data_IF_497184905889
#
_entry.id   IF_497184905889
#
_cell.length_a   1.000
_cell.length_b   1.000
_cell.length_c   1.000
_cell.angle_alpha   90.00
_cell.angle_beta   90.00
_cell.angle_gamma   90.00
#
_symmetry.space_group_name_H-M   'P 1'
#
loop_
_entity.id
_entity.type
_entity.pdbx_description
1 polymer ?
#
# COMPACT_ATOMS: atom_id res chain seq x y z
N UNK A 1 14.32 -24.42 -33.66
CA UNK A 1 13.46 -23.51 -32.85
C UNK A 1 12.16 -23.32 -33.04
N UNK A 2 11.03 -24.52 -32.30
CA UNK A 2 10.00 -24.31 -33.06
C UNK A 2 9.32 -22.76 -33.12
N UNK A 3 7.93 -22.65 -33.48
CA UNK A 3 7.29 -21.58 -34.10
C UNK A 3 6.97 -21.24 -32.58
N UNK A 4 6.39 -22.19 -31.48
CA UNK A 4 5.97 -22.37 -30.45
C UNK A 4 7.49 -21.48 -29.62
N UNK A 5 8.47 -21.83 -29.31
CA UNK A 5 9.23 -21.18 -29.03
C UNK A 5 9.55 -19.76 -28.96
N UNK A 6 9.73 -19.92 -30.43
CA UNK A 6 9.56 -18.13 -30.90
C UNK A 6 8.38 -17.27 -30.04
N UNK A 7 7.03 -17.83 -30.24
CA UNK A 7 6.10 -17.05 -29.64
C UNK A 7 6.03 -16.71 -27.82
N UNK A 8 6.53 -17.84 -27.60
CA UNK A 8 7.01 -18.25 -26.02
C UNK A 8 7.73 -17.41 -25.13
N UNK A 9 8.88 -16.94 -26.11
CA UNK A 9 9.90 -15.83 -25.76
C UNK A 9 9.65 -14.41 -26.36
N UNK A 10 8.70 -14.52 -27.23
CA UNK A 10 8.14 -13.19 -27.94
C UNK A 10 7.15 -12.21 -26.42
N UNK A 11 6.37 -13.50 -26.04
CA UNK A 11 5.74 -13.28 -25.09
C UNK A 11 6.30 -13.04 -23.37
N UNK A 12 7.10 -13.65 -23.51
CA UNK A 12 7.65 -13.52 -22.05
C UNK A 12 8.45 -11.51 -22.16
N UNK A 13 8.94 -11.31 -23.34
CA UNK A 13 9.99 -10.51 -23.94
C UNK A 13 8.73 -9.24 -23.68
N UNK A 14 7.36 -9.44 -24.02
CA UNK A 14 6.01 -8.21 -23.85
C UNK A 14 5.52 -7.81 -22.74
N UNK A 15 5.44 -9.22 -21.84
CA UNK A 15 5.58 -9.08 -20.47
C UNK A 15 6.67 -8.14 -19.70
N UNK A 16 7.61 -8.52 -19.68
CA UNK A 16 8.67 -7.16 -19.43
C UNK A 16 8.45 -6.50 -19.82
N UNK A 17 8.33 -5.59 -21.01
CA UNK A 17 8.27 -4.56 -21.19
C UNK A 17 7.02 -3.67 -20.78
N UNK A 18 5.80 -4.44 -20.61
CA UNK A 18 4.62 -4.45 -20.21
C UNK A 18 4.66 -3.79 -18.36
N UNK A 19 5.81 -4.33 -18.34
CA UNK A 19 5.91 -4.63 -16.40
C UNK A 19 6.79 -3.47 -16.48
N UNK A 20 7.96 -3.18 -16.47
CA UNK A 20 8.35 -2.50 -17.15
C UNK A 20 7.81 -0.70 -17.52
N UNK A 21 6.73 -0.55 -18.39
CA UNK A 21 5.70 0.66 -19.37
C UNK A 21 4.98 0.70 -18.04
N UNK A 22 4.80 0.03 -17.08
CA UNK A 22 3.81 0.34 -15.48
C UNK A 22 4.10 1.14 -15.03
N UNK A 23 5.27 0.60 -14.82
CA UNK A 23 6.07 1.35 -13.77
C UNK A 23 6.65 2.86 -14.29
N UNK A 24 7.34 2.74 -15.67
CA UNK A 24 8.50 4.18 -15.94
C UNK A 24 7.20 4.85 -16.37
N UNK A 25 6.31 4.65 -16.77
CA UNK A 25 4.80 5.54 -17.37
C UNK A 25 4.26 6.51 -16.13
N UNK A 26 4.11 5.97 -15.34
CA UNK A 26 3.22 6.61 -14.48
C UNK A 26 4.14 7.48 -13.71
N UNK A 27 5.61 7.13 -13.45
CA UNK A 27 6.74 8.09 -12.98
C UNK A 27 7.18 9.16 -13.94
N UNK A 28 6.77 9.17 -14.96
CA UNK A 28 7.45 9.89 -16.00
C UNK A 28 6.08 10.78 -15.58
N UNK A 29 4.93 10.43 -15.81
CA UNK A 29 3.51 11.35 -15.69
C UNK A 29 3.25 12.16 -14.40
N UNK A 30 3.77 11.41 -13.32
CA UNK A 30 4.04 12.16 -11.92
C UNK A 30 4.52 13.10 -11.75
N UNK A 31 6.29 12.98 -12.62
CA UNK A 31 7.17 14.09 -12.84
C UNK A 31 6.62 15.12 -13.24
N UNK A 32 6.09 14.91 -14.93
CA UNK A 32 5.50 15.85 -15.41
C UNK A 32 4.40 16.87 -14.93
N UNK A 33 3.66 16.27 -13.99
CA UNK A 33 2.18 16.63 -12.65
C UNK A 33 3.31 16.93 -11.94
N UNK A 34 3.63 18.13 -11.45
CA UNK A 34 4.37 18.10 -9.83
C UNK A 34 2.83 18.36 -8.54
N UNK A 35 1.71 18.72 -9.37
CA UNK A 35 0.64 19.06 -8.49
C UNK A 35 0.16 17.78 -8.41
N UNK A 36 -0.01 16.66 -9.19
CA UNK A 36 -0.46 15.33 -8.87
C UNK A 36 0.67 14.46 -8.35
N UNK A 37 2.03 14.65 -7.83
CA UNK A 37 2.66 14.06 -7.83
C UNK A 37 2.57 14.78 -6.42
N UNK A 38 2.82 15.83 -5.58
CA UNK A 38 2.29 16.20 -4.38
C UNK A 38 1.16 15.89 -3.83
N UNK A 39 -0.06 15.31 -4.29
CA UNK A 39 -1.21 15.36 -3.89
C UNK A 39 -0.96 13.53 -3.65
N UNK A 40 -0.46 12.66 -4.29
CA UNK A 40 -0.06 11.40 -3.92
C UNK A 40 0.70 11.65 -2.63
N UNK A 41 2.11 11.83 -2.46
CA UNK A 41 3.26 12.24 -1.78
C UNK A 41 2.34 12.79 -0.41
N UNK A 42 1.62 13.23 -0.44
CA UNK A 42 0.49 13.60 0.16
C UNK A 42 -0.10 12.57 1.27
N UNK A 43 -0.65 12.06 0.40
CA UNK A 43 -1.53 10.69 0.93
C UNK A 43 -0.33 10.13 1.72
N UNK A 44 0.81 9.44 0.68
CA UNK A 44 1.95 8.78 1.71
C UNK A 44 2.38 9.13 2.81
N UNK A 45 2.95 10.66 2.94
CA UNK A 45 3.15 11.45 3.90
C UNK A 45 1.91 10.97 5.38
N UNK A 46 0.92 11.18 5.24
CA UNK A 46 -0.61 11.41 5.80
C UNK A 46 -0.96 9.87 6.80
N UNK A 47 -0.52 8.86 5.59
CA UNK A 47 -0.19 7.60 6.09
C UNK A 47 1.08 7.20 7.26
N UNK A 48 2.24 7.81 6.72
CA UNK A 48 3.08 7.49 7.74
C UNK A 48 2.92 8.31 8.93
N UNK A 49 1.88 9.29 8.75
CA UNK A 49 2.07 10.08 10.27
C UNK A 49 1.04 8.98 11.22
N UNK A 50 0.06 8.84 10.38
CA UNK A 50 -0.84 7.70 10.94
C UNK A 50 0.16 6.89 11.69
N UNK A 51 0.89 5.46 10.69
CA UNK A 51 1.52 4.63 11.59
C UNK A 51 2.58 5.20 12.62
N UNK A 52 3.09 6.50 12.59
CA UNK A 52 3.48 6.53 13.63
C UNK A 52 3.23 6.94 15.05
N UNK A 53 1.85 7.42 14.61
CA UNK A 53 1.11 7.62 15.93
C UNK A 53 0.00 6.14 16.82
N UNK A 54 -0.10 5.55 15.47
CA UNK A 54 -0.70 4.00 16.18
C UNK A 54 1.05 3.10 16.21
N UNK A 55 1.89 3.13 16.02
CA UNK A 55 3.02 2.54 16.48
C UNK A 55 3.52 3.47 17.88
N UNK A 56 3.25 4.66 17.99
CA UNK A 56 3.36 4.94 19.60
C UNK A 56 2.71 4.73 20.76
N UNK A 57 1.25 4.40 20.08
CA UNK A 57 0.11 3.65 21.06
C UNK A 57 0.37 2.01 21.12
N UNK A 58 0.40 1.50 19.83
CA UNK A 58 1.08 -0.21 19.85
C UNK A 58 2.15 -0.79 21.33
N UNK A 59 1.73 -1.32 21.57
CA UNK A 59 2.18 -2.47 22.79
C UNK A 59 3.03 -3.31 22.18
N UNK A 60 4.43 -3.49 23.11
CA UNK A 60 5.16 -4.33 22.89
C UNK A 60 5.47 -5.72 23.62
N UNK A 61 4.10 -5.85 23.82
CA UNK A 61 4.14 -7.29 24.74
C UNK A 61 4.55 -8.76 23.63
N UNK A 62 4.87 -9.52 24.22
CA UNK A 62 5.39 -10.94 24.00
C UNK A 62 4.71 -12.27 24.84
N UNK A 63 3.45 -12.00 23.91
CA UNK A 63 3.04 -13.54 24.40
C UNK A 63 3.34 -14.48 24.19
N UNK A 64 3.20 -16.37 24.91
CA UNK A 64 3.69 -17.28 24.45
C UNK A 64 3.10 -17.77 23.09
N UNK A 65 2.38 -17.35 22.60
CA UNK A 65 2.13 -17.65 21.47
C UNK A 65 3.19 -16.93 20.22
N UNK A 66 3.81 -15.86 20.89
CA UNK A 66 4.60 -14.71 20.05
C UNK A 66 5.57 -15.58 19.57
N UNK A 67 6.10 -15.72 21.23
CA UNK A 67 7.20 -16.99 20.92
C UNK A 67 7.49 -18.06 20.03
N UNK A 68 6.41 -18.73 19.77
CA UNK A 68 6.25 -19.73 19.07
C UNK A 68 6.44 -19.12 17.35
N UNK A 69 6.42 -17.97 17.17
CA UNK A 69 7.05 -17.21 15.93
C UNK A 69 8.03 -16.44 15.60
N UNK A 70 8.83 -16.71 16.74
CA UNK A 70 10.45 -15.68 17.17
C UNK A 70 9.88 -14.34 16.96
N UNK A 71 8.65 -13.72 17.19
CA UNK A 71 8.56 -12.42 17.40
C UNK A 71 9.05 -11.78 18.94
N UNK A 72 10.02 -10.95 18.60
CA UNK A 72 10.61 -10.31 19.73
C UNK A 72 9.53 -8.81 20.05
N UNK A 73 9.57 -8.06 20.98
CA UNK A 73 9.43 -7.05 21.37
C UNK A 73 8.98 -6.01 20.17
N UNK A 74 10.60 -5.66 20.01
CA UNK A 74 10.31 -5.04 18.74
C UNK A 74 9.37 -5.08 17.40
N UNK A 75 9.49 -6.23 16.86
CA UNK A 75 8.97 -6.56 16.02
C UNK A 75 6.91 -7.00 16.09
N UNK A 76 6.61 -7.30 17.79
CA UNK A 76 5.63 -6.89 18.39
C UNK A 76 5.04 -5.56 17.98
N UNK A 77 5.69 -4.94 18.22
CA UNK A 77 5.44 -3.19 18.50
C UNK A 77 5.32 -2.65 16.70
N UNK A 78 6.14 -3.32 16.35
CA UNK A 78 5.62 -3.02 14.54
C UNK A 78 5.00 -3.20 14.15
N UNK A 79 4.57 -4.43 14.60
CA UNK A 79 2.93 -5.77 13.94
C UNK A 79 2.01 -5.11 14.43
N UNK A 80 2.19 -4.19 15.76
CA UNK A 80 0.94 -3.96 16.38
C UNK A 80 0.50 -2.15 15.29
N UNK A 81 1.73 -1.74 15.05
CA UNK A 81 1.67 -0.17 14.96
C UNK A 81 1.01 -0.34 12.98
N UNK A 82 1.51 -1.42 12.53
CA UNK A 82 0.61 -1.32 11.45
C UNK A 82 -1.07 -2.17 11.14
N UNK A 83 -0.74 -3.39 12.51
CA UNK A 83 -2.21 -3.51 12.40
C UNK A 83 -3.43 -2.46 13.06
N UNK A 84 -3.14 -1.24 13.94
CA UNK A 84 -3.41 -0.64 14.56
C UNK A 84 -4.16 0.89 12.91
N UNK A 85 -2.95 1.01 12.44
CA UNK A 85 -2.87 1.60 11.33
C UNK A 85 -4.03 0.96 9.88
N UNK A 86 -4.01 -0.05 9.74
CA UNK A 86 -4.76 -0.90 9.15
C UNK A 86 -6.24 -0.81 9.40
N UNK A 87 -6.49 -1.34 10.70
CA UNK A 87 -8.04 -0.91 11.03
C UNK A 87 -8.43 0.55 11.05
N UNK A 88 -7.68 1.52 11.76
CA UNK A 88 -8.26 2.83 11.29
C UNK A 88 -8.46 3.58 10.19
N UNK A 89 -7.46 2.78 9.44
CA UNK A 89 -7.84 3.33 7.82
C UNK A 89 -9.04 2.46 6.90
N UNK A 90 -8.98 1.40 7.44
CA UNK A 90 -10.55 0.47 7.18
C UNK A 90 -11.44 1.29 7.63
N UNK A 91 -11.99 1.75 9.06
CA UNK A 91 -12.34 2.35 9.40
C UNK A 91 -13.12 3.93 8.48
N UNK A 92 -12.12 4.48 8.27
CA UNK A 92 -12.04 5.69 7.38
C UNK A 92 -12.61 5.48 6.11
N UNK A 93 -11.92 4.54 5.37
CA UNK A 93 -12.80 3.56 3.95
C UNK A 93 -14.24 3.60 4.43
N UNK A 94 -14.66 2.66 5.31
CA UNK A 94 -15.67 2.44 5.13
C UNK A 94 -16.63 3.86 5.16
N UNK A 95 -16.48 4.45 6.51
CA UNK A 95 -17.45 5.75 6.49
C UNK A 95 -17.09 6.55 5.44
N UNK A 96 -15.59 6.86 4.74
CA UNK A 96 -15.76 7.84 3.42
C UNK A 96 -16.34 6.99 2.51
N UNK A 97 -16.93 6.05 2.34
CA UNK A 97 -17.40 4.88 0.86
C UNK A 97 -19.07 5.45 1.40
N UNK A 98 -19.71 5.36 2.65
CA UNK A 98 -21.05 5.81 3.10
C UNK A 98 -20.94 7.12 2.79
N UNK A 99 -20.09 8.02 3.39
CA UNK A 99 -20.29 9.65 3.15
C UNK A 99 -20.31 10.19 1.29
N UNK A 100 -19.12 9.04 0.57
CA UNK A 100 -19.88 9.40 -0.93
C UNK A 100 -20.47 8.89 -1.27
N UNK A 101 -21.39 8.03 -0.95
CA UNK A 101 -22.61 7.37 -1.44
C UNK A 101 -24.11 8.49 -1.52
N UNK A 102 -24.00 9.00 0.32
CA UNK A 102 -25.32 9.89 0.57
C UNK A 102 -25.12 11.37 0.18
N UNK A 103 -23.88 12.00 -0.21
CA UNK A 103 -23.26 12.85 -1.03
C UNK A 103 -23.84 12.62 -2.36
N UNK A 104 -23.47 11.52 -3.03
CA UNK A 104 -24.28 11.51 -4.28
C UNK A 104 -25.35 11.02 -4.70
N UNK A 105 -26.70 11.20 -3.43
CA UNK A 105 -27.92 10.93 -3.85
C UNK A 105 -28.68 12.78 -3.49
N UNK A 106 -27.87 13.35 -2.48
CA UNK A 106 -28.28 14.78 -2.12
C UNK A 106 -27.75 15.66 -3.24
N UNK A 107 -26.95 15.16 -3.84
CA UNK A 107 -26.11 16.60 -5.20
C UNK A 107 -27.03 15.72 -6.46
#
# INVERSE_FOLDING_TARGET
MEIVDIMLYGSYLLVIIAALGAIVLPLINALGNPKSLLKSALGIVVIGVVYLISWGISGDEVTAKYIQFDVTNTSSKVIGGFLITTYLLMGIAVVSIIYSEINKIIK
#
